data_IF_915889999912
#
_entry.id   IF_915889999912
#
_cell.length_a   1.000
_cell.length_b   1.000
_cell.length_c   1.000
_cell.angle_alpha   90.00
_cell.angle_beta   90.00
_cell.angle_gamma   90.00
#
_symmetry.space_group_name_H-M   'P 1'
#
loop_
_entity.id
_entity.type
_entity.pdbx_description
1 polymer ?
#
# COMPACT_ATOMS: atom_id res chain seq x y z
N UNK A 1 -8.49 -51.47 -0.67
CA UNK A 1 -9.66 -50.20 -0.18
C UNK A 1 -8.64 -49.08 0.01
N UNK A 2 -9.05 -48.19 -1.10
CA UNK A 2 -8.35 -46.68 -0.56
C UNK A 2 -8.50 -45.72 0.37
N UNK A 3 -8.31 -44.85 0.52
CA UNK A 3 -8.40 -44.02 1.32
C UNK A 3 -7.87 -42.74 0.28
N UNK A 4 -8.89 -41.94 -0.31
CA UNK A 4 -8.22 -40.81 -1.11
C UNK A 4 -7.86 -39.53 -0.11
N UNK A 5 -6.68 -38.87 -0.43
CA UNK A 5 -6.57 -37.29 -0.21
C UNK A 5 -6.06 -36.63 -0.93
N UNK A 6 -7.25 -36.08 -1.56
CA UNK A 6 -7.10 -34.84 -2.79
C UNK A 6 -6.28 -33.29 -2.00
N UNK A 7 -5.22 -33.01 -2.17
CA UNK A 7 -4.75 -32.06 -2.05
C UNK A 7 -5.16 -31.36 -3.04
N UNK A 8 -5.71 -29.85 -2.38
CA UNK A 8 -6.71 -29.15 -3.27
C UNK A 8 -5.56 -28.52 -4.51
N UNK A 9 -5.91 -27.90 -5.89
CA UNK A 9 -5.12 -27.64 -6.84
C UNK A 9 -4.66 -26.54 -6.18
N UNK A 10 -2.83 -26.50 -6.75
CA UNK A 10 -2.06 -25.32 -6.36
C UNK A 10 -1.58 -24.83 -8.04
N UNK A 11 -2.34 -24.12 -9.07
CA UNK A 11 -2.56 -23.78 -10.33
C UNK A 11 -1.19 -22.51 -10.33
N UNK A 12 0.03 -23.16 -10.84
CA UNK A 12 0.92 -22.43 -11.58
C UNK A 12 1.92 -21.82 -11.14
N UNK A 13 3.38 -22.32 -10.97
CA UNK A 13 4.31 -21.34 -11.04
C UNK A 13 5.07 -21.88 -11.98
N UNK A 14 5.46 -21.39 -13.52
CA UNK A 14 6.32 -21.51 -14.06
C UNK A 14 6.98 -20.02 -13.83
N UNK A 15 8.36 -19.94 -13.96
CA UNK A 15 9.17 -18.61 -13.48
C UNK A 15 8.70 -17.10 -14.07
N UNK A 16 8.34 -16.89 -13.48
CA UNK A 16 7.62 -15.55 -13.73
C UNK A 16 8.86 -14.81 -14.80
N UNK A 17 8.59 -14.34 -15.57
CA UNK A 17 9.32 -13.86 -16.69
C UNK A 17 9.94 -12.63 -16.17
N UNK A 18 11.26 -12.20 -16.49
CA UNK A 18 12.00 -10.91 -15.74
C UNK A 18 10.91 -9.50 -16.45
N UNK A 19 10.03 -9.62 -17.55
CA UNK A 19 8.97 -8.67 -17.68
C UNK A 19 8.05 -8.51 -16.48
N UNK A 20 7.56 -9.54 -15.73
CA UNK A 20 6.31 -9.65 -15.07
C UNK A 20 7.10 -9.48 -13.61
N UNK A 21 8.55 -9.90 -13.58
CA UNK A 21 8.91 -9.56 -12.09
C UNK A 21 9.12 -8.22 -12.01
N UNK A 22 9.82 -7.71 -12.93
CA UNK A 22 9.99 -5.93 -12.66
C UNK A 22 8.52 -5.18 -12.35
N UNK A 23 7.63 -5.83 -13.39
CA UNK A 23 6.36 -5.43 -12.86
C UNK A 23 6.02 -5.21 -11.58
N UNK A 24 6.00 -6.36 -10.90
CA UNK A 24 5.68 -6.50 -9.40
C UNK A 24 6.58 -5.89 -8.86
N UNK A 25 7.69 -5.46 -8.59
CA UNK A 25 8.91 -4.81 -8.01
C UNK A 25 8.21 -3.33 -7.89
N UNK A 26 7.66 -2.59 -9.54
CA UNK A 26 7.08 -1.30 -9.26
C UNK A 26 6.14 -1.01 -8.62
N UNK A 27 5.29 -2.41 -8.55
CA UNK A 27 3.89 -2.02 -7.99
C UNK A 27 4.28 -2.86 -6.09
N UNK A 28 5.36 -3.02 -5.99
CA UNK A 28 5.26 -3.45 -4.58
C UNK A 28 5.18 -2.52 -3.82
N UNK A 29 4.40 -1.89 -3.13
CA UNK A 29 4.55 -0.96 -1.94
C UNK A 29 4.92 -1.04 -0.85
N UNK A 30 5.44 -1.99 -0.31
CA UNK A 30 6.07 -2.48 0.58
C UNK A 30 7.37 -1.69 1.06
N UNK A 31 7.31 -0.94 2.34
CA UNK A 31 8.47 -0.20 3.22
C UNK A 31 7.80 1.20 2.20
N UNK A 32 7.70 1.38 1.30
CA UNK A 32 6.89 2.76 1.13
C UNK A 32 6.03 4.11 2.15
N UNK A 33 5.55 3.21 3.02
CA UNK A 33 5.06 3.96 3.89
C UNK A 33 5.67 4.06 4.75
N UNK A 34 6.81 3.83 5.15
CA UNK A 34 7.79 4.32 5.99
C UNK A 34 8.52 5.72 5.51
N UNK A 35 8.71 5.66 4.17
CA UNK A 35 9.36 7.06 3.47
C UNK A 35 8.75 7.98 3.35
N UNK A 36 7.03 7.35 3.52
CA UNK A 36 5.77 8.38 2.99
C UNK A 36 5.63 9.11 4.70
N UNK A 37 6.19 9.17 5.44
CA UNK A 37 6.11 9.22 6.63
C UNK A 37 6.77 10.74 6.88
N UNK A 38 5.57 11.37 7.19
CA UNK A 38 5.76 13.38 7.38
C UNK A 38 6.11 13.39 9.25
N UNK A 39 7.43 14.08 8.84
CA UNK A 39 8.02 14.47 10.68
C UNK A 39 7.19 15.50 11.26
N UNK A 40 6.93 16.64 10.18
CA UNK A 40 6.52 17.93 10.44
C UNK A 40 6.15 18.92 9.26
N UNK A 41 4.73 19.42 9.09
CA UNK A 41 4.61 20.33 8.51
C UNK A 41 4.65 21.62 8.67
N UNK A 42 5.11 22.72 7.65
CA UNK A 42 5.33 24.30 7.54
C UNK A 42 4.01 24.88 8.59
N UNK A 43 4.24 25.40 9.57
CA UNK A 43 2.74 25.59 10.51
C UNK A 43 1.92 24.88 11.06
N UNK A 44 2.58 23.73 11.32
CA UNK A 44 1.57 22.63 11.70
C UNK A 44 2.10 22.97 13.73
N UNK A 45 0.79 22.74 14.23
CA UNK A 45 1.11 22.84 15.64
C UNK A 45 2.27 21.63 16.37
N UNK A 46 2.92 21.98 17.34
CA UNK A 46 3.94 21.26 17.52
C UNK A 46 3.63 19.85 18.51
N UNK A 47 2.23 20.33 18.92
CA UNK A 47 1.66 19.06 19.61
C UNK A 47 0.17 17.92 18.83
N UNK A 48 0.62 17.48 17.87
CA UNK A 48 -0.26 16.90 17.11
C UNK A 48 0.24 15.78 17.62
N UNK A 49 -0.84 14.58 17.80
CA UNK A 49 -1.13 13.49 18.27
C UNK A 49 -1.08 12.54 17.33
N UNK A 50 -0.78 12.18 15.80
CA UNK A 50 -1.36 11.01 15.07
C UNK A 50 -0.38 11.05 14.44
N UNK A 51 -0.05 10.18 13.12
CA UNK A 51 0.84 9.92 12.45
C UNK A 51 -0.14 10.37 11.47
N UNK A 52 1.24 11.25 9.91
CA UNK A 52 0.61 11.35 8.84
C UNK A 52 1.38 11.12 7.97
N UNK A 53 1.26 10.66 6.67
CA UNK A 53 1.62 10.02 5.48
C UNK A 53 1.62 10.59 4.27
N UNK A 54 2.44 11.01 3.30
CA UNK A 54 2.06 11.25 2.01
C UNK A 54 3.05 10.74 0.93
N UNK A 55 2.21 10.31 -0.07
CA UNK A 55 3.61 10.25 -1.43
C UNK A 55 2.53 9.84 -2.33
N UNK A 56 2.81 9.29 -3.24
CA UNK A 56 2.20 8.65 -4.55
C UNK A 56 1.89 7.05 -4.66
N UNK A 57 1.05 6.79 -4.96
CA UNK A 57 0.56 5.67 -5.47
C UNK A 57 0.61 5.11 -7.45
N UNK A 58 1.43 4.43 -7.92
CA UNK A 58 0.99 4.31 -9.20
C UNK A 58 0.18 3.71 -9.39
N UNK A 59 -0.63 4.20 -10.22
CA UNK A 59 -1.98 3.49 -10.73
C UNK A 59 -2.27 3.44 -12.22
N UNK A 60 -1.33 3.64 -13.27
CA UNK A 60 -1.27 3.31 -14.25
C UNK A 60 0.73 3.76 -14.70
N UNK A 61 1.09 2.59 -14.13
CA UNK A 61 2.95 2.25 -14.73
C UNK A 61 2.86 2.66 -16.31
N UNK A 62 2.61 1.76 -17.35
CA UNK A 62 2.74 2.20 -19.09
C UNK A 62 2.08 3.92 -18.91
N UNK A 63 1.85 4.16 -18.70
CA UNK A 63 0.98 5.69 -19.12
C UNK A 63 1.56 6.95 -18.22
N UNK A 64 2.60 6.26 -17.21
CA UNK A 64 3.02 6.72 -16.08
C UNK A 64 1.98 7.98 -15.16
N UNK A 65 1.17 7.37 -14.64
CA UNK A 65 0.35 7.84 -14.06
C UNK A 65 0.01 7.15 -12.62
N UNK A 66 0.47 8.21 -11.89
CA UNK A 66 0.44 8.28 -10.11
C UNK A 66 -0.54 9.20 -9.40
N UNK A 67 -1.64 8.66 -8.62
CA UNK A 67 -2.25 9.64 -7.60
C UNK A 67 -1.35 10.07 -5.98
N UNK A 68 -1.30 11.15 -5.98
CA UNK A 68 -0.71 11.66 -4.48
C UNK A 68 -1.71 11.14 -3.73
N UNK A 69 -1.68 11.37 -2.22
CA UNK A 69 -2.62 11.30 -0.87
C UNK A 69 -1.83 11.91 -0.05
N UNK A 70 -2.26 11.81 0.95
CA UNK A 70 -2.45 12.44 2.19
C UNK A 70 -3.18 11.21 3.41
N UNK A 71 -2.82 11.05 4.05
CA UNK A 71 -3.58 10.35 5.59
C UNK A 71 -2.99 10.76 6.41
N UNK A 72 -3.83 11.01 7.20
CA UNK A 72 -3.99 11.10 8.74
C UNK A 72 -4.57 9.93 9.14
N UNK A 73 -3.37 9.41 10.06
CA UNK A 73 -3.77 8.46 10.83
C UNK A 73 -4.81 8.62 12.62
N UNK A 74 -5.65 7.49 12.82
CA UNK A 74 -6.63 8.27 14.07
C UNK A 74 -5.27 8.14 15.41
N UNK A 75 -5.76 9.21 15.94
CA UNK A 75 -4.75 9.70 17.18
C UNK A 75 -4.68 8.22 18.36
N UNK A 76 -5.81 7.84 18.22
CA UNK A 76 -5.86 6.66 19.52
C UNK A 76 -6.72 5.66 19.13
N UNK A 77 -5.98 4.37 19.23
CA UNK A 77 -6.18 3.07 18.71
C UNK A 77 -6.33 2.97 17.31
N UNK A 78 -5.46 3.40 16.55
CA UNK A 78 -5.01 3.03 15.19
C UNK A 78 -5.87 2.25 14.36
N UNK A 79 -5.14 1.17 14.63
CA UNK A 79 -5.41 -0.23 14.19
C UNK A 79 -6.88 -0.76 14.49
N UNK A 80 -7.89 -0.31 15.11
CA UNK A 80 -8.94 -0.50 15.43
C UNK A 80 -10.22 0.41 14.76
N UNK A 81 -9.74 1.90 14.32
CA UNK A 81 -10.63 2.63 13.29
C UNK A 81 -10.67 2.97 11.77
N UNK A 82 -11.83 2.72 11.28
CA UNK A 82 -12.26 2.54 10.29
C UNK A 82 -11.15 3.78 9.46
N UNK A 83 -10.78 3.09 8.29
CA UNK A 83 -10.69 4.15 7.03
C UNK A 83 -11.25 4.73 5.88
N UNK A 84 -11.54 6.33 6.27
CA UNK A 84 -12.09 7.14 5.48
C UNK A 84 -11.13 7.56 4.27
N UNK A 85 -12.19 7.05 3.14
CA UNK A 85 -11.57 7.98 1.79
C UNK A 85 -12.56 9.37 1.74
N UNK A 86 -11.77 10.44 1.32
CA UNK A 86 -12.25 11.61 0.76
C UNK A 86 -11.78 12.02 -0.70
N UNK A 87 -12.77 11.89 -1.25
CA UNK A 87 -12.35 12.26 -2.76
C UNK A 87 -13.07 13.81 -2.96
N UNK A 88 -12.75 14.86 -3.39
CA UNK A 88 -13.03 16.01 -4.28
C UNK A 88 -13.49 15.77 -5.80
N UNK A 89 -13.87 16.93 -5.95
CA UNK A 89 -15.07 16.87 -7.33
C UNK A 89 -15.30 18.26 -7.79
#
# INVERSE_FOLDING_TARGET
>A
KSRLNTQPEQWITPSISSEYSWRLNEYSQDGLQKNDRITALPGQPSNIAFAQYSGYVTVDAQAGRALFYYLAEAAEDTSTKPLLLWLNG
#
